data_IF_083092907572
#
_entry.id   IF_083092907572
#
_cell.length_a   1.000
_cell.length_b   1.000
_cell.length_c   1.000
_cell.angle_alpha   90.00
_cell.angle_beta   90.00
_cell.angle_gamma   90.00
#
_symmetry.space_group_name_H-M   'P 1'
#
loop_
_entity.id
_entity.type
_entity.pdbx_description
1 polymer ?
#
# COMPACT_ATOMS: atom_id res chain seq x y z
N UNK A 1 -1.20 12.73 4.93
CA UNK A 1 -2.44 11.95 5.37
C UNK A 1 -2.51 10.99 6.92
N UNK A 2 -3.33 11.27 7.64
CA UNK A 2 -3.07 11.05 9.10
C UNK A 2 -4.02 9.52 9.11
N UNK A 3 -3.50 8.43 9.21
CA UNK A 3 -3.61 6.93 9.77
C UNK A 3 -3.86 6.62 10.73
N UNK A 4 -5.30 6.22 11.20
CA UNK A 4 -5.80 5.85 12.52
C UNK A 4 -4.91 4.82 13.18
N UNK A 5 -4.67 4.11 14.32
CA UNK A 5 -3.42 3.38 15.25
C UNK A 5 -4.33 1.87 14.60
N UNK A 6 -5.98 2.34 14.86
CA UNK A 6 -6.55 0.51 14.48
C UNK A 6 -6.51 0.48 13.00
N UNK A 7 -6.59 1.36 11.78
CA UNK A 7 -6.17 0.88 10.49
C UNK A 7 -4.84 0.55 10.26
N UNK A 8 -3.42 0.68 11.09
CA UNK A 8 -2.14 0.97 10.66
C UNK A 8 -1.72 -0.54 11.58
N UNK A 9 -2.75 -1.15 12.47
CA UNK A 9 -2.43 -2.15 13.52
C UNK A 9 -2.94 -3.30 12.21
N UNK A 10 -4.25 -2.93 11.83
CA UNK A 10 -5.41 -3.84 10.85
C UNK A 10 -4.64 -4.38 9.44
N UNK A 11 -3.79 -2.92 8.69
CA UNK A 11 -3.14 -2.90 7.85
C UNK A 11 -1.60 -4.10 7.71
N UNK A 12 -1.47 -3.77 9.07
CA UNK A 12 -0.08 -4.93 9.28
C UNK A 12 -0.47 -6.67 9.12
N UNK A 13 -1.74 -6.97 9.94
CA UNK A 13 -2.16 -8.61 9.66
C UNK A 13 -2.54 -8.77 8.40
N UNK A 14 -3.40 -8.14 7.80
CA UNK A 14 -4.34 -8.31 6.69
C UNK A 14 -2.79 -8.38 5.28
N UNK A 15 -1.46 -7.45 5.70
CA UNK A 15 -0.53 -7.81 4.61
C UNK A 15 0.42 -8.79 5.06
N UNK A 16 -0.08 -9.72 6.43
CA UNK A 16 0.85 -10.65 6.47
C UNK A 16 -0.18 -11.84 5.69
N UNK A 17 -1.30 -11.46 5.91
CA UNK A 17 -2.28 -12.63 5.97
C UNK A 17 -1.80 -12.77 4.18
N UNK A 18 -2.18 -11.75 3.57
CA UNK A 18 -1.67 -11.88 2.14
C UNK A 18 -0.45 -12.62 1.36
N UNK A 19 0.58 -12.27 2.10
CA UNK A 19 1.82 -12.31 2.31
C UNK A 19 2.17 -13.96 2.10
N UNK A 20 1.33 -14.98 3.35
CA UNK A 20 1.51 -15.87 3.33
C UNK A 20 0.89 -16.46 2.67
N UNK A 21 0.03 -15.75 2.23
CA UNK A 21 -0.66 -16.88 0.72
C UNK A 21 -0.29 -16.92 -0.70
N UNK A 22 0.57 -16.02 0.00
CA UNK A 22 1.78 -15.58 -2.20
C UNK A 22 1.85 -16.72 -2.41
N UNK A 23 2.90 -17.94 -1.70
CA UNK A 23 3.96 -18.65 -2.26
C UNK A 23 3.56 -19.96 -1.05
N UNK A 24 3.72 -21.14 -2.14
CA UNK A 24 3.63 -22.65 -1.50
C UNK A 24 5.06 -22.83 -0.80
N UNK A 25 5.20 -24.13 -0.44
CA UNK A 25 6.58 -24.76 0.21
C UNK A 25 7.78 -25.02 -0.93
N UNK A 26 7.14 -24.64 -2.31
CA UNK A 26 8.04 -24.77 -3.73
C UNK A 26 8.76 -23.56 -3.99
N UNK A 27 7.74 -22.56 -3.52
CA UNK A 27 8.13 -21.42 -4.29
C UNK A 27 7.63 -20.45 -5.09
N UNK A 28 6.25 -21.34 -5.42
CA UNK A 28 5.64 -20.91 -6.69
C UNK A 28 4.53 -19.61 -6.34
N UNK A 29 4.02 -18.90 -6.65
CA UNK A 29 2.88 -17.65 -6.45
C UNK A 29 1.36 -18.59 -6.82
N UNK A 30 1.06 -19.00 -5.91
CA UNK A 30 -0.71 -19.16 -5.80
C UNK A 30 -1.57 -18.45 -5.16
N UNK A 31 -1.00 -17.22 -5.04
CA UNK A 31 -2.15 -16.48 -4.52
C UNK A 31 -3.59 -16.37 -4.93
N UNK A 32 -3.62 -16.15 -6.52
CA UNK A 32 -5.00 -16.42 -6.79
C UNK A 32 -5.89 -17.47 -6.89
N UNK A 33 -4.88 -18.90 -6.47
CA UNK A 33 -6.05 -20.18 -6.24
C UNK A 33 -6.23 -20.10 -4.41
N UNK A 34 -5.43 -19.57 -3.87
CA UNK A 34 -5.68 -19.44 -2.06
C UNK A 34 -6.54 -18.42 -1.97
N UNK A 35 -7.04 -17.50 -2.98
CA UNK A 35 -8.10 -16.57 -3.01
C UNK A 35 -9.37 -17.37 -3.32
N UNK A 36 -9.05 -17.96 -4.72
CA UNK A 36 -10.43 -18.43 -4.48
C UNK A 36 -10.81 -19.94 -4.01
N UNK A 37 -9.94 -20.42 -3.05
CA UNK A 37 -10.31 -21.32 -1.88
C UNK A 37 -11.01 -20.51 -0.79
N UNK A 38 -10.47 -19.34 -0.53
CA UNK A 38 -11.08 -18.93 0.66
C UNK A 38 -12.60 -17.97 0.50
N UNK A 39 -12.74 -17.73 -0.59
CA UNK A 39 -14.38 -17.46 -0.99
C UNK A 39 -14.93 -18.55 -1.29
N UNK A 40 -14.51 -19.48 -1.51
CA UNK A 40 -15.59 -20.84 -0.98
C UNK A 40 -15.67 -21.42 0.23
N UNK A 41 -14.98 -20.84 1.22
CA UNK A 41 -14.87 -20.99 2.86
C UNK A 41 -15.86 -19.85 3.11
N UNK A 42 -16.40 -19.12 2.54
CA UNK A 42 -16.52 -17.77 3.47
C UNK A 42 -17.99 -18.33 4.21
N UNK A 43 -18.33 -19.15 4.00
CA UNK A 43 -19.99 -19.20 5.37
C UNK A 43 -19.19 -19.88 6.37
N UNK A 44 -17.99 -20.09 6.70
CA UNK A 44 -16.93 -20.32 8.14
C UNK A 44 -16.20 -19.20 7.94
N UNK A 45 -15.57 -18.63 7.36
CA UNK A 45 -14.69 -17.41 7.82
C UNK A 45 -15.78 -16.31 8.01
N UNK A 46 -17.18 -16.25 7.79
CA UNK A 46 -18.21 -15.19 7.91
C UNK A 46 -18.34 -15.32 9.88
N UNK A 47 -17.70 -16.17 10.33
CA UNK A 47 -18.23 -16.11 11.64
C UNK A 47 -17.03 -15.42 12.57
N UNK A 48 -16.39 -14.95 12.01
CA UNK A 48 -14.89 -14.17 12.34
C UNK A 48 -14.76 -12.81 11.62
N UNK A 49 -15.96 -12.61 11.44
CA UNK A 49 -15.24 -10.99 11.09
C UNK A 49 -15.54 -9.68 11.81
N UNK A 50 -16.01 -10.17 13.26
CA UNK A 50 -15.88 -9.44 14.28
C UNK A 50 -14.36 -9.58 15.42
N UNK A 51 -13.90 -10.66 15.30
CA UNK A 51 -12.60 -11.03 16.16
C UNK A 51 -11.40 -11.40 15.18
N UNK A 52 -11.14 -11.44 13.72
CA UNK A 52 -10.56 -11.16 12.96
C UNK A 52 -11.01 -10.90 11.41
N UNK A 53 -11.08 -9.59 11.83
CA UNK A 53 -11.37 -8.78 9.88
C UNK A 53 -10.41 -8.95 8.84
N UNK A 54 -9.00 -9.19 9.82
CA UNK A 54 -8.02 -9.56 8.51
C UNK A 54 -8.20 -10.42 8.12
N UNK A 55 -8.01 -11.52 8.46
CA UNK A 55 -7.64 -12.68 7.83
C UNK A 55 -9.28 -12.50 6.86
N UNK A 56 -10.54 -12.49 7.15
CA UNK A 56 -11.64 -12.69 6.11
C UNK A 56 -11.51 -11.35 5.09
N UNK A 57 -11.06 -10.50 5.35
CA UNK A 57 -10.54 -9.17 3.82
C UNK A 57 -10.23 -9.63 3.16
N UNK A 58 -9.07 -10.71 3.04
CA UNK A 58 -8.61 -11.63 2.02
C UNK A 58 -9.41 -12.04 0.97
N UNK A 59 -10.48 -12.25 0.95
CA UNK A 59 -11.77 -12.94 0.19
C UNK A 59 -12.30 -12.01 -0.81
N UNK A 60 -12.04 -10.58 -0.51
CA UNK A 60 -12.77 -9.54 -1.19
C UNK A 60 -11.40 -8.50 -1.37
N UNK A 61 -10.19 -9.46 -1.35
CA UNK A 61 -9.00 -8.85 -2.25
C UNK A 61 -9.23 -8.60 -3.88
N UNK A 62 -9.23 -7.48 -4.35
CA UNK A 62 -9.31 -7.06 -5.64
C UNK A 62 -10.30 -7.09 -6.16
N UNK A 63 -11.06 -7.08 -5.01
CA UNK A 63 -12.69 -6.47 -5.05
C UNK A 63 -13.23 -5.18 -4.95
N UNK A 64 -12.72 -4.57 -4.79
CA UNK A 64 -12.65 -2.62 -4.80
C UNK A 64 -12.23 -1.73 -5.98
N UNK A 65 -13.09 -1.24 -6.34
CA UNK A 65 -12.94 -0.34 -7.29
C UNK A 65 -13.15 1.33 -6.47
N UNK A 66 -11.99 1.88 -6.10
CA UNK A 66 -12.25 3.33 -5.02
C UNK A 66 -12.45 4.76 -6.47
N UNK A 67 -13.77 5.66 -6.37
CA UNK A 67 -14.15 6.61 -6.90
C UNK A 67 -13.48 7.70 -5.99
N UNK A 68 -13.34 7.91 -4.94
CA UNK A 68 -12.91 9.36 -4.29
C UNK A 68 -11.62 8.78 -3.26
N UNK A 69 -10.70 9.33 -3.26
CA UNK A 69 -9.54 8.91 -2.41
C UNK A 69 -10.15 10.18 -1.28
N UNK A 70 -10.46 11.45 -1.49
CA UNK A 70 -10.86 12.07 -0.30
C UNK A 70 -11.71 11.32 0.51
N UNK A 71 -12.84 10.37 0.55
CA UNK A 71 -13.62 9.67 1.81
C UNK A 71 -12.62 8.63 2.11
N UNK A 72 -12.37 8.04 1.46
CA UNK A 72 -11.34 6.77 1.76
C UNK A 72 -10.10 7.56 3.00
N UNK A 73 -9.06 8.71 2.43
CA UNK A 73 -8.42 9.46 3.50
C UNK A 73 -9.01 9.72 4.61
N UNK A 74 -10.11 10.42 4.78
CA UNK A 74 -11.23 10.91 5.65
C UNK A 74 -11.25 9.04 6.49
N UNK A 75 -12.14 7.92 5.90
CA UNK A 75 -12.32 7.14 6.64
C UNK A 75 -11.30 6.49 7.23
N UNK A 76 -9.81 6.48 7.14
CA UNK A 76 -8.35 5.95 7.64
C UNK A 76 -8.23 6.70 8.82
N UNK A 77 -8.85 8.16 8.95
CA UNK A 77 -8.59 9.05 9.81
C UNK A 77 -9.46 8.43 11.47
N UNK A 78 -10.43 7.65 11.04
CA UNK A 78 -11.44 6.82 12.00
C UNK A 78 -11.01 5.94 12.67
N UNK A 79 -11.66 5.73 13.85
CA UNK A 79 -11.39 4.72 14.81
C UNK A 79 -12.60 3.97 14.76
N UNK A 80 -12.73 2.36 15.45
CA UNK A 80 -13.83 1.62 14.91
C UNK A 80 -15.24 1.87 15.15
N UNK A 81 -15.36 2.55 16.05
CA UNK A 81 -16.68 3.16 16.95
C UNK A 81 -17.45 4.16 15.85
N UNK A 82 -16.16 4.63 15.40
CA UNK A 82 -16.69 6.13 14.14
C UNK A 82 -16.75 5.94 12.91
N UNK A 83 -16.74 4.39 12.68
CA UNK A 83 -17.30 4.08 11.11
C UNK A 83 -18.45 4.32 10.46
N UNK A 84 -18.48 4.76 9.47
CA UNK A 84 -19.52 5.14 8.44
C UNK A 84 -20.75 3.83 8.40
N UNK A 85 -21.69 4.15 8.09
CA UNK A 85 -22.87 2.61 7.25
C UNK A 85 -22.40 2.52 6.11
N UNK A 86 -21.95 1.41 5.84
CA UNK A 86 -21.72 0.76 4.49
C UNK A 86 -22.97 1.33 3.64
N UNK A 87 -23.81 1.59 3.48
CA UNK A 87 -24.47 2.30 2.40
C UNK A 87 -24.19 3.94 2.22
N UNK A 88 -23.89 4.47 2.67
CA UNK A 88 -23.55 6.05 2.46
C UNK A 88 -21.58 5.55 2.06
N UNK A 89 -21.01 4.58 2.75
CA UNK A 89 -19.56 4.37 1.64
C UNK A 89 -19.33 3.84 0.47
N UNK A 90 -20.65 2.80 0.56
CA UNK A 90 -20.50 1.93 -1.27
C UNK A 90 -21.10 3.43 -2.23
N UNK A 91 -21.29 4.64 -2.23
CA UNK A 91 -21.47 5.42 -2.74
C UNK A 91 -20.18 6.13 -3.83
N UNK A 92 -19.21 5.65 -2.86
CA UNK A 92 -17.97 6.31 -3.42
C UNK A 92 -17.00 4.77 -3.95
N UNK A 93 -17.55 3.32 -3.77
CA UNK A 93 -16.80 1.97 -4.15
C UNK A 93 -17.48 1.99 -4.92
N UNK A 94 -16.94 0.85 -5.93
CA UNK A 94 -17.18 0.08 -6.73
C UNK A 94 -17.16 -1.13 -6.65
N UNK A 95 -17.75 -2.33 -6.60
CA UNK A 95 -17.17 -3.79 -6.12
C UNK A 95 -17.48 -4.40 -7.67
N UNK A 96 -16.39 -5.19 -7.69
CA UNK A 96 -16.18 -6.32 -8.51
C UNK A 96 -17.18 -7.00 -9.16
N UNK A 97 -17.77 -7.44 -10.18
CA UNK A 97 -19.29 -8.16 -10.66
C UNK A 97 -19.13 -9.40 -9.34
N UNK A 98 -17.86 -9.81 -9.57
CA UNK A 98 -17.89 -11.50 -8.71
C UNK A 98 -17.66 -11.12 -7.12
N UNK A 99 -17.60 -9.95 -6.78
CA UNK A 99 -17.15 -9.61 -5.10
C UNK A 99 -18.67 -9.10 -4.87
N UNK A 100 -19.85 -8.82 -5.78
CA UNK A 100 -21.22 -8.57 -5.44
C UNK A 100 -22.02 -9.32 -4.50
N UNK A 101 -22.22 -10.82 -4.90
CA UNK A 101 -22.62 -11.95 -4.45
C UNK A 101 -21.47 -12.14 -2.64
N UNK A 102 -20.68 -12.00 -2.85
CA UNK A 102 -20.04 -11.99 -1.61
C UNK A 102 -20.47 -11.18 -0.51
N UNK A 103 -20.41 -9.59 -1.05
CA UNK A 103 -21.10 -8.35 -0.03
C UNK A 103 -22.21 -8.49 0.50
N UNK A 104 -23.56 -9.38 -0.66
CA UNK A 104 -24.71 -9.21 -0.05
C UNK A 104 -24.37 -10.92 0.94
N UNK A 105 -23.71 -11.90 0.84
CA UNK A 105 -23.82 -12.70 1.58
C UNK A 105 -22.94 -12.04 3.23
N UNK A 106 -21.96 -10.95 3.09
CA UNK A 106 -21.45 -11.09 4.25
C UNK A 106 -22.79 -9.55 4.99
N UNK A 107 -23.30 -8.77 4.48
CA UNK A 107 -24.57 -8.54 4.68
C UNK A 107 -25.52 -8.86 5.68
N UNK A 108 -25.42 -10.28 5.31
CA UNK A 108 -26.23 -11.05 6.00
C UNK A 108 -26.01 -11.09 7.87
N UNK A 109 -24.67 -11.36 7.97
CA UNK A 109 -23.73 -11.66 8.95
C UNK A 109 -24.04 -10.40 10.30
N UNK A 110 -24.39 -10.86 11.63
CA UNK A 110 -23.90 -9.63 12.31
C UNK A 110 -22.20 -8.95 11.76
N UNK A 111 -22.70 -7.71 11.83
CA UNK A 111 -21.27 -7.31 11.55
C UNK A 111 -21.10 -7.17 10.58
N UNK A 112 -21.46 -7.52 9.32
CA UNK A 112 -21.26 -7.56 8.34
C UNK A 112 -21.34 -6.50 7.24
N UNK A 113 -22.35 -5.00 7.69
CA UNK A 113 -21.91 -3.98 7.22
C UNK A 113 -20.40 -3.01 7.86
N UNK A 114 -20.25 -3.49 9.17
CA UNK A 114 -19.32 -2.62 9.27
C UNK A 114 -18.19 -3.52 9.20
N UNK A 115 -17.63 -4.73 8.95
CA UNK A 115 -16.62 -5.26 8.48
C UNK A 115 -16.64 -4.79 6.76
N UNK A 116 -17.57 -4.61 6.37
CA UNK A 116 -17.40 -4.29 4.36
C UNK A 116 -16.52 -2.86 4.51
N UNK A 117 -16.89 -2.13 5.32
CA UNK A 117 -16.56 -0.68 5.81
C UNK A 117 -14.84 -1.13 6.11
N UNK A 118 -14.61 -1.85 6.84
CA UNK A 118 -12.87 -2.35 7.12
C UNK A 118 -12.22 -2.66 5.86
N UNK A 119 -13.19 -3.76 5.53
CA UNK A 119 -12.37 -4.50 4.23
C UNK A 119 -11.68 -3.17 3.15
N UNK A 120 -13.36 -2.53 3.16
CA UNK A 120 -12.66 -1.76 2.05
C UNK A 120 -11.87 -0.87 2.62
N UNK A 121 -11.26 -0.31 3.44
CA UNK A 121 -10.45 0.22 4.20
C UNK A 121 -8.91 -0.28 3.80
N UNK A 122 -8.57 -1.07 4.26
CA UNK A 122 -7.90 -2.10 4.29
C UNK A 122 -7.69 -2.62 2.96
N UNK A 123 -7.92 -2.70 1.95
CA UNK A 123 -8.12 -2.64 0.86
C UNK A 123 -7.53 -1.78 -0.21
N UNK A 124 -7.98 -0.09 0.47
CA UNK A 124 -7.40 0.75 -0.35
C UNK A 124 -6.16 1.29 -0.10
N UNK A 125 -5.66 0.72 1.28
CA UNK A 125 -4.33 1.28 1.60
C UNK A 125 -3.60 0.29 0.97
N UNK A 126 -3.94 -1.35 0.70
CA UNK A 126 -3.08 -1.90 -0.02
C UNK A 126 -2.88 -1.50 -1.22
N UNK A 127 -3.87 -1.18 -2.12
CA UNK A 127 -3.91 -1.33 -3.34
C UNK A 127 -2.83 0.33 -3.48
N UNK A 128 -2.29 0.99 -3.07
CA UNK A 128 -1.82 2.62 -2.53
C UNK A 128 -0.39 2.30 -2.25
N UNK A 129 -0.10 1.22 -1.16
CA UNK A 129 0.75 0.45 -1.01
C UNK A 129 1.73 0.00 -2.63
N UNK A 130 0.77 -0.48 -3.44
CA UNK A 130 1.47 -1.58 -4.45
C UNK A 130 1.52 -0.50 -5.89
N UNK A 131 0.96 0.57 -5.77
CA UNK A 131 1.27 1.64 -6.60
C UNK A 131 2.60 2.33 -6.21
N UNK A 132 3.66 2.28 -7.09
CA UNK A 132 5.00 3.31 -7.02
C UNK A 132 4.43 4.68 -6.86
N UNK A 133 4.90 5.34 -5.90
CA UNK A 133 4.79 6.66 -6.25
C UNK A 133 5.16 7.19 -7.19
N UNK A 134 4.97 7.95 -7.88
CA UNK A 134 5.65 8.82 -8.81
C UNK A 134 6.82 9.50 -8.11
N UNK A 135 7.82 9.17 -7.81
CA UNK A 135 9.25 9.84 -7.13
C UNK A 135 8.70 11.33 -7.44
N UNK A 136 7.90 12.31 -6.08
CA UNK A 136 7.47 13.74 -6.92
C UNK A 136 9.56 14.26 -6.41
N UNK A 137 10.19 14.33 -7.61
CA UNK A 137 11.27 14.88 -7.76
C UNK A 137 12.59 14.81 -8.68
N UNK A 138 11.92 15.52 -10.01
CA UNK A 138 12.40 16.27 -10.62
C UNK A 138 11.97 16.42 -11.69
N UNK A 139 11.61 18.27 -11.25
CA UNK A 139 11.31 19.03 -12.27
C UNK A 139 12.02 19.81 -13.52
N UNK A 140 11.55 19.72 -14.44
CA UNK A 140 12.44 20.03 -16.01
C UNK A 140 13.10 18.61 -16.28
N UNK A 141 12.78 18.17 -17.64
CA UNK A 141 12.50 19.43 -19.11
C UNK A 141 11.44 18.24 -19.79
N UNK A 142 10.65 19.66 -20.37
CA UNK A 142 10.13 19.43 -21.90
C UNK A 142 11.46 18.83 -22.72
N UNK A 143 11.20 17.81 -23.66
CA UNK A 143 11.66 17.74 -24.45
C UNK A 143 10.72 17.18 -26.04
N UNK A 144 10.33 18.49 -26.15
CA UNK A 144 9.49 18.09 -27.76
C UNK A 144 10.40 18.64 -29.12
N UNK A 145 10.66 17.60 -29.60
CA UNK A 145 11.35 17.54 -31.30
C UNK A 145 12.82 17.59 -30.50
N UNK A 146 13.26 17.23 -32.47
CA UNK A 146 12.87 16.91 -33.73
C UNK A 146 13.84 15.79 -34.43
N UNK A 147 13.18 15.13 -35.15
CA UNK A 147 14.23 14.13 -36.53
C UNK A 147 15.16 14.42 -36.72
N UNK A 148 16.27 13.91 -36.77
CA UNK A 148 16.72 13.43 -38.33
C UNK A 148 18.38 12.45 -37.97
N UNK A 149 18.12 11.54 -39.31
CA UNK A 149 19.05 11.01 -39.74
C UNK A 149 20.49 10.74 -39.55
N UNK A 150 20.82 9.41 -39.50
CA UNK A 150 22.20 8.90 -40.01
C UNK A 150 23.49 8.80 -39.85
N UNK A 151 24.23 7.37 -39.64
CA UNK A 151 25.30 6.76 -40.03
C UNK A 151 26.66 7.28 -38.76
N UNK A 152 26.95 5.79 -37.85
CA UNK A 152 28.35 5.55 -37.92
C UNK A 152 28.58 5.23 -37.21
N UNK A 153 29.07 3.79 -36.56
CA UNK A 153 30.20 2.50 -36.10
C UNK A 153 31.10 3.91 -35.67
N UNK A 154 31.59 3.47 -34.48
CA UNK A 154 32.76 3.32 -33.41
C UNK A 154 33.14 2.21 -32.57
N UNK A 155 33.92 1.56 -32.23
CA UNK A 155 34.21 0.90 -30.85
C UNK A 155 35.22 2.16 -30.24
N UNK A 156 34.94 2.78 -29.07
CA UNK A 156 35.93 3.25 -28.30
C UNK A 156 36.27 2.96 -26.75
N UNK A 157 36.73 2.47 -26.01
CA UNK A 157 37.12 1.78 -24.72
C UNK A 157 36.98 2.66 -23.22
N UNK A 158 36.48 2.09 -22.43
CA UNK A 158 37.36 2.54 -20.80
C UNK A 158 37.37 3.73 -20.36
N UNK A 159 36.78 3.66 -18.90
CA UNK A 159 36.46 4.33 -17.96
C UNK A 159 36.76 3.80 -16.68
N UNK A 160 37.17 3.88 -15.97
CA UNK A 160 37.35 2.99 -14.88
C UNK A 160 35.80 2.89 -13.99
N UNK A 161 36.62 1.89 -12.97
CA UNK A 161 35.40 1.53 -12.07
C UNK A 161 35.33 2.80 -10.83
N UNK A 162 34.61 3.67 -10.78
CA UNK A 162 34.68 4.31 -9.26
C UNK A 162 33.99 3.59 -8.21
N UNK A 163 34.95 3.65 -7.15
CA UNK A 163 35.11 2.69 -5.90
C UNK A 163 33.67 2.92 -4.98
N UNK A 164 33.19 2.22 -5.00
CA UNK A 164 31.48 2.22 -4.44
C UNK A 164 31.43 2.68 -2.92
N UNK A 165 32.52 2.53 -2.18
CA UNK A 165 33.00 2.66 -0.69
C UNK A 165 33.30 4.45 -0.67
N UNK A 166 33.69 4.95 -1.65
CA UNK A 166 33.87 6.38 -1.55
C UNK A 166 32.42 7.07 -1.31
N UNK A 167 31.20 6.69 -2.01
CA UNK A 167 29.82 7.07 -1.95
C UNK A 167 29.36 6.68 -1.22
N UNK A 168 28.86 5.82 -0.51
CA UNK A 168 28.74 5.54 0.74
C UNK A 168 29.27 6.40 1.65
N UNK A 169 30.44 6.65 1.91
CA UNK A 169 30.96 7.64 2.79
C UNK A 169 30.56 8.90 3.09
N UNK A 170 30.57 9.65 1.63
CA UNK A 170 29.76 10.64 1.22
C UNK A 170 28.42 10.72 1.59
N UNK A 171 27.64 9.85 0.96
CA UNK A 171 26.36 9.92 1.90
C UNK A 171 25.68 9.79 3.77
N UNK A 172 26.69 8.87 3.80
CA UNK A 172 26.80 8.70 5.61
C UNK A 172 26.92 10.16 6.24
N UNK A 173 27.85 10.80 5.51
CA UNK A 173 28.07 12.40 6.23
C UNK A 173 26.92 13.37 5.76
N UNK A 174 26.39 13.35 4.43
CA UNK A 174 25.70 14.23 3.89
C UNK A 174 23.94 13.94 4.81
N UNK A 175 24.16 11.87 5.17
CA UNK A 175 22.76 12.14 6.29
C UNK A 175 22.92 12.18 7.77
N UNK A 176 24.03 12.49 8.30
CA UNK A 176 24.70 12.68 9.44
C UNK A 176 24.20 14.49 9.64
N UNK A 177 24.78 15.54 8.62
CA UNK A 177 24.55 16.51 8.32
C UNK A 177 23.44 16.83 8.24
N UNK A 178 22.61 16.31 7.84
CA UNK A 178 21.06 16.23 7.62
C UNK A 178 20.09 15.91 8.78
N UNK A 179 20.62 15.03 9.47
CA UNK A 179 20.20 14.81 11.01
C UNK A 179 20.67 16.24 12.22
N UNK A 180 21.57 16.30 11.77
CA UNK A 180 21.86 17.64 12.74
C UNK A 180 21.35 18.46 12.69
N UNK A 181 21.20 19.17 11.31
CA UNK A 181 19.98 20.38 11.19
C UNK A 181 18.54 20.30 11.37
N UNK A 182 18.37 18.97 11.59
CA UNK A 182 16.74 18.88 12.16
C UNK A 182 16.88 18.92 13.08
N UNK A 183 18.29 18.67 13.98
CA UNK A 183 18.34 18.61 15.60
C UNK A 183 18.14 20.08 16.07
N UNK A 184 18.84 20.96 15.32
CA UNK A 184 19.40 22.29 15.22
C UNK A 184 17.97 23.36 15.31
N UNK A 185 16.57 22.81 14.26
CA UNK A 185 15.57 22.90 13.61
C UNK A 185 14.62 22.65 15.10
N UNK A 186 14.49 21.85 15.80
CA UNK A 186 13.81 21.57 16.84
C UNK A 186 14.67 21.96 18.03
N UNK A 187 15.29 22.86 18.47
CA UNK A 187 15.84 23.71 19.11
C UNK A 187 16.76 22.94 19.79
N UNK A 188 17.39 22.06 19.31
CA UNK A 188 18.63 20.96 20.26
C UNK A 188 19.72 21.99 19.86
N UNK A 189 20.91 21.92 20.71
CA UNK A 189 22.00 22.88 20.58
C UNK A 189 23.09 21.41 19.72
N UNK A 190 23.94 22.17 18.68
CA UNK A 190 24.64 21.50 17.76
C UNK A 190 25.57 20.48 18.68
N UNK A 191 26.27 19.06 19.00
CA UNK A 191 26.97 18.69 19.66
C UNK A 191 28.47 19.20 19.34
N UNK A 192 28.44 20.26 19.50
CA UNK A 192 30.07 20.81 19.77
C UNK A 192 31.08 19.26 20.72
N UNK A 193 31.42 18.71 19.80
CA UNK A 193 32.60 17.89 20.69
C UNK A 193 33.79 18.65 20.73
N UNK A 194 34.16 18.62 21.79
CA UNK A 194 36.17 19.11 22.51
C UNK A 194 36.47 17.45 22.21
#
# INVERSE_FOLDING_TARGET
>A
MHISPYFRNLRSAYLAELDDMKFDSEGKHVLNRRLAQRRREIDFLAHMLEASPEMVTVVLHKGFRFKSAAVMDHLLSLESDKLPAWDSLAQAIELEPWAHELAVLLRKQPKGDWFLVVASALEYMCIRHERPQPAAGTAGEEEEKDADDSVEDRDHETGEPEDEGMREEREEREREEAGADWLVEQGFDRKDNA
#
